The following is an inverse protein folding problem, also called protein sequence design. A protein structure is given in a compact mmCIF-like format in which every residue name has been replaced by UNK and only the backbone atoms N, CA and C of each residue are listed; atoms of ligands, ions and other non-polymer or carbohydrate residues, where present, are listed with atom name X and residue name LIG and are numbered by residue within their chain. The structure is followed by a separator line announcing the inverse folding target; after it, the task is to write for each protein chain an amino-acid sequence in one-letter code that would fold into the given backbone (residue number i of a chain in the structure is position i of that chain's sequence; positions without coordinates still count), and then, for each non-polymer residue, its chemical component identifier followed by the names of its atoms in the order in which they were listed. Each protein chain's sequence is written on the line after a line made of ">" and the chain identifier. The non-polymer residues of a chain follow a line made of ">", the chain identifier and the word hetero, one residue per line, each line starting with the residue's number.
data_IF_251474875890
#
_entry.id   IF_251474875890
#
_cell.length_a   1.000
_cell.length_b   1.000
_cell.length_c   1.000
_cell.angle_alpha   90.00
_cell.angle_beta   90.00
_cell.angle_gamma   90.00
#
_symmetry.space_group_name_H-M   'P 1'
#
loop_
_entity.id
_entity.type
_entity.pdbx_description
1 polymer ?
#
# COMPACT_ATOMS: atom_id res chain seq x y z
N UNK A 1 -2.95 -11.56 -0.63
CA UNK A 1 -2.45 -9.97 -0.64
C UNK A 1 -2.44 -9.51 0.72
N UNK A 2 -2.65 -9.98 1.83
CA UNK A 2 -2.37 -9.41 2.86
C UNK A 2 -0.48 -9.36 3.12
N UNK A 3 -0.05 -10.42 3.08
CA UNK A 3 1.85 -10.07 3.14
C UNK A 3 2.36 -9.22 2.33
N UNK A 4 2.12 -9.24 0.67
CA UNK A 4 2.58 -8.06 0.44
C UNK A 4 2.14 -6.91 1.00
N UNK A 5 0.80 -6.75 1.12
CA UNK A 5 0.44 -5.34 1.97
C UNK A 5 1.04 -5.14 3.02
N UNK A 6 1.30 -6.06 4.01
CA UNK A 6 2.32 -5.74 5.49
C UNK A 6 3.59 -5.21 4.68
N UNK A 7 4.45 -6.18 3.41
CA UNK A 7 6.00 -5.73 3.69
C UNK A 7 5.72 -4.35 3.13
N UNK A 8 4.44 -3.59 2.33
CA UNK A 8 4.68 -2.38 1.67
C UNK A 8 4.81 -1.43 2.31
N UNK A 9 3.82 -2.00 3.59
CA UNK A 9 3.99 -0.66 4.99
C UNK A 9 5.12 -0.69 5.47
N UNK A 10 6.16 -1.32 5.61
CA UNK A 10 7.51 -1.41 6.17
C UNK A 10 8.34 -0.63 5.37
N UNK A 11 8.66 -0.07 4.48
CA UNK A 11 8.95 0.34 3.70
C UNK A 11 9.40 1.76 4.08
N UNK A 12 11.15 2.01 3.82
CA UNK A 12 12.02 3.27 4.69
C UNK A 12 13.08 3.62 3.57
N UNK A 13 12.60 4.62 3.11
CA UNK A 13 13.40 5.14 2.01
C UNK A 13 14.78 6.09 2.62
N UNK A 14 15.89 5.70 2.16
CA UNK A 14 17.30 6.01 2.48
C UNK A 14 17.29 6.91 1.28
N UNK A 15 18.24 7.79 1.61
CA UNK A 15 19.36 8.19 1.06
C UNK A 15 20.46 7.32 0.68
N UNK A 16 21.39 7.18 -0.63
CA UNK A 16 22.51 6.88 -1.40
C UNK A 16 23.47 7.46 -0.44
N UNK A 17 24.72 6.49 0.48
CA UNK A 17 25.24 6.76 0.68
C UNK A 17 25.52 7.21 2.31
N UNK A 18 24.33 7.16 2.88
CA UNK A 18 24.51 8.02 4.10
C UNK A 18 23.47 7.18 5.02
N UNK A 19 24.32 6.20 5.73
CA UNK A 19 23.86 5.64 7.17
C UNK A 19 23.79 6.48 8.15
N UNK A 20 23.82 8.05 8.48
CA UNK A 20 23.81 8.41 9.49
C UNK A 20 22.61 9.26 9.76
N UNK A 21 21.63 9.42 9.08
CA UNK A 21 20.20 9.90 8.80
C UNK A 21 19.60 8.76 8.81
N UNK A 22 18.57 9.00 10.13
CA UNK A 22 17.31 8.27 10.00
C UNK A 22 16.99 8.07 9.01
N UNK A 23 16.35 6.84 8.64
CA UNK A 23 15.61 6.89 6.80
C UNK A 23 13.79 7.19 7.15
N UNK A 24 13.49 7.83 6.37
CA UNK A 24 12.24 8.25 6.08
C UNK A 24 10.53 6.88 5.60
N UNK A 25 10.19 6.99 7.38
CA UNK A 25 9.13 5.92 6.84
C UNK A 25 8.06 6.41 5.91
N UNK A 26 7.52 5.99 5.01
CA UNK A 26 6.86 5.91 4.36
C UNK A 26 5.40 5.06 4.12
N UNK A 27 4.02 5.95 4.64
CA UNK A 27 2.78 5.02 4.39
C UNK A 27 2.54 4.39 3.23
N UNK A 28 2.69 3.20 2.38
CA UNK A 28 1.60 2.96 1.34
C UNK A 28 0.55 2.05 1.34
N UNK A 29 -0.23 1.98 0.22
CA UNK A 29 -1.73 1.34 0.25
C UNK A 29 -1.49 0.82 -1.35
N UNK A 30 -1.70 -0.69 -1.41
CA UNK A 30 -1.51 -1.23 -2.96
C UNK A 30 -2.90 -2.14 -2.58
N UNK A 31 -3.50 -2.07 -3.91
CA UNK A 31 -4.59 -3.24 -4.17
C UNK A 31 -4.19 -4.09 -4.95
N UNK A 32 -4.48 -5.10 -4.81
CA UNK A 32 -3.76 -6.36 -5.36
C UNK A 32 -5.15 -7.21 -5.93
N UNK A 33 -5.31 -7.50 -7.23
CA UNK A 33 -6.54 -8.05 -7.66
C UNK A 33 -5.62 -9.18 -8.37
N UNK A 34 -6.36 -10.44 -8.27
CA UNK A 34 -6.31 -11.89 -9.18
C UNK A 34 -6.87 -11.07 -10.72
N UNK A 35 -5.93 -11.59 -11.22
CA UNK A 35 -6.23 -11.95 -12.83
C UNK A 35 -7.02 -13.52 -13.39
N UNK A 36 -8.17 -12.85 -14.09
CA UNK A 36 -8.71 -14.46 -14.67
C UNK A 36 -8.78 -14.09 -16.15
N UNK A 37 -9.10 -15.29 -16.60
CA UNK A 37 -8.38 -15.04 -18.74
C UNK A 37 -10.07 -15.13 -19.07
N UNK A 38 -10.07 -13.85 -19.79
CA UNK A 38 -11.03 -13.15 -20.85
C UNK A 38 -11.11 -11.88 -20.05
N UNK A 39 -10.47 -11.57 -18.97
CA UNK A 39 -10.51 -10.26 -18.22
C UNK A 39 -9.47 -9.47 -19.26
N UNK A 40 -10.18 -8.22 -19.38
CA UNK A 40 -9.21 -6.80 -20.10
C UNK A 40 -8.46 -5.88 -18.80
N UNK A 41 -7.55 -4.93 -19.39
CA UNK A 41 -6.44 -4.35 -18.54
C UNK A 41 -7.30 -3.39 -17.52
N UNK A 42 -8.25 -2.66 -18.09
CA UNK A 42 -9.04 -1.66 -17.78
C UNK A 42 -9.89 -1.74 -16.61
N UNK A 43 -10.55 -2.92 -16.92
CA UNK A 43 -11.37 -3.49 -15.83
C UNK A 43 -10.17 -4.22 -14.72
N UNK A 44 -9.09 -4.51 -14.86
CA UNK A 44 -8.07 -5.17 -13.77
C UNK A 44 -7.74 -4.09 -13.40
N UNK A 45 -7.52 -2.78 -13.47
CA UNK A 45 -7.00 -1.79 -13.11
C UNK A 45 -7.86 -0.94 -12.35
N UNK A 46 -8.93 -0.51 -13.11
CA UNK A 46 -10.35 -0.23 -11.89
C UNK A 46 -10.50 -0.83 -10.74
N UNK A 47 -10.12 -2.45 -10.70
CA UNK A 47 -10.49 -3.06 -9.58
C UNK A 47 -9.52 -3.13 -8.64
N UNK A 48 -8.11 -2.81 -8.92
CA UNK A 48 -7.17 -2.60 -8.14
C UNK A 48 -7.28 -1.23 -7.79
N UNK A 49 -7.73 -0.35 -8.56
CA UNK A 49 -7.61 0.83 -8.01
C UNK A 49 -8.85 0.92 -6.83
N UNK A 50 -9.65 0.13 -6.64
CA UNK A 50 -10.75 0.11 -5.55
C UNK A 50 -10.59 -0.69 -4.25
N UNK A 51 -9.62 -1.57 -4.70
CA UNK A 51 -8.94 -2.48 -3.68
C UNK A 51 -8.39 -1.30 -2.79
N UNK A 52 -7.54 -0.55 -3.62
CA UNK A 52 -6.70 0.28 -3.26
C UNK A 52 -6.68 1.31 -2.69
N UNK A 53 -8.56 1.81 -2.80
CA UNK A 53 -9.03 2.91 -2.39
C UNK A 53 -9.31 2.19 -0.34
N UNK A 54 -9.95 1.46 -0.88
CA UNK A 54 -10.60 0.25 0.43
C UNK A 54 -9.59 0.01 1.62
N UNK A 55 -8.31 -0.28 1.44
CA UNK A 55 -7.40 -0.19 2.34
C UNK A 55 -6.62 0.96 2.52
N UNK A 56 -6.51 1.97 2.18
CA UNK A 56 -6.28 3.26 2.21
C UNK A 56 -7.44 4.16 3.21
N UNK A 57 -8.49 3.52 2.78
CA UNK A 57 -9.74 4.05 4.36
C UNK A 57 -9.44 3.37 5.44
N UNK A 58 -9.24 2.21 5.39
CA UNK A 58 -9.21 0.91 6.52
C UNK A 58 -7.91 1.77 7.14
N UNK A 59 -6.82 2.02 6.32
CA UNK A 59 -6.11 2.75 7.28
C UNK A 59 -5.77 3.70 8.40
N UNK A 60 -6.37 4.93 7.59
CA UNK A 60 -7.02 6.25 7.82
C UNK A 60 -7.71 6.22 9.43
N UNK A 61 -9.17 5.24 9.39
CA UNK A 61 -9.27 5.08 10.61
C UNK A 61 -8.65 4.17 11.38
N UNK A 62 -7.54 3.71 11.29
CA UNK A 62 -6.70 2.77 12.47
C UNK A 62 -6.03 4.01 12.86
N UNK A 63 -5.43 4.64 12.06
CA UNK A 63 -4.22 5.99 12.47
C UNK A 63 -5.37 6.79 13.42
N UNK A 64 -6.68 7.15 12.97
CA UNK A 64 -7.89 8.33 13.87
C UNK A 64 -7.59 7.25 15.23
N UNK A 65 -8.31 6.75 15.34
CA UNK A 65 -8.24 5.35 16.68
C UNK A 65 -7.00 5.29 17.64
N UNK A 66 -5.59 5.50 16.93
CA UNK A 66 -4.78 5.30 17.80
C UNK A 66 -3.92 6.69 17.81
N UNK A 67 -5.16 7.83 18.00
CA UNK A 67 -4.70 9.26 18.08
C UNK A 67 -5.27 9.78 19.58
N UNK A 68 -6.63 9.08 20.20
CA UNK A 68 -7.27 9.31 21.14
C UNK A 68 -6.47 8.79 22.25
#
# INVERSE_FOLDING_TARGET
>A
AEQLTHEVDQLVVRSDGDDAHPGVRIGASCGVVEWQVGQNAESLLALADQAMFAQKARRKTSQQAGKQ
#
